data_IF_880857040517
#
_entry.id   IF_880857040517
#
_cell.length_a   1.000
_cell.length_b   1.000
_cell.length_c   1.000
_cell.angle_alpha   90.00
_cell.angle_beta   90.00
_cell.angle_gamma   90.00
#
_symmetry.space_group_name_H-M   'P 1'
#
loop_
_entity.id
_entity.type
_entity.pdbx_description
1 polymer ?
#
# COMPACT_ATOMS: atom_id res chain seq x y z
N UNK A 1 -50.79 -16.64 -86.11
CA UNK A 1 -50.11 -18.54 -86.51
C UNK A 1 -49.08 -18.90 -85.99
N UNK A 2 -49.14 -20.26 -85.49
CA UNK A 2 -48.03 -21.19 -84.57
C UNK A 2 -47.19 -20.03 -83.46
N UNK A 3 -47.46 -20.67 -82.28
CA UNK A 3 -47.25 -21.17 -81.27
C UNK A 3 -45.91 -21.99 -81.30
N UNK A 4 -44.80 -21.87 -80.32
CA UNK A 4 -44.04 -22.26 -79.91
C UNK A 4 -43.67 -22.53 -78.21
N UNK A 5 -44.16 -23.29 -77.31
CA UNK A 5 -42.88 -23.58 -76.10
C UNK A 5 -41.96 -23.64 -75.92
N UNK A 6 -41.01 -22.98 -75.12
CA UNK A 6 -39.98 -23.28 -74.30
C UNK A 6 -39.92 -23.47 -72.70
N UNK A 7 -39.42 -24.29 -72.30
CA UNK A 7 -39.67 -25.12 -70.98
C UNK A 7 -38.12 -24.96 -70.11
N UNK A 8 -38.39 -24.30 -69.55
CA UNK A 8 -38.22 -23.75 -67.66
C UNK A 8 -37.55 -24.87 -66.99
N UNK A 9 -36.37 -24.69 -67.20
CA UNK A 9 -35.53 -25.90 -66.24
C UNK A 9 -34.97 -25.06 -65.25
N UNK A 10 -35.87 -25.19 -63.71
CA UNK A 10 -36.00 -24.84 -62.71
C UNK A 10 -34.11 -25.66 -61.92
N UNK A 11 -33.18 -24.89 -61.68
CA UNK A 11 -31.70 -25.24 -61.12
C UNK A 11 -32.24 -24.98 -59.53
N UNK A 12 -32.51 -25.60 -58.49
CA UNK A 12 -32.18 -25.29 -57.24
C UNK A 12 -31.02 -25.82 -56.87
N UNK A 13 -30.23 -25.12 -56.34
CA UNK A 13 -29.00 -24.72 -55.34
C UNK A 13 -29.06 -24.80 -54.20
N UNK A 14 -28.72 -26.02 -53.30
CA UNK A 14 -28.65 -26.38 -51.60
C UNK A 14 -28.34 -24.95 -51.15
N UNK A 15 -28.55 -24.42 -50.51
CA UNK A 15 -28.06 -23.54 -49.36
C UNK A 15 -28.19 -23.88 -48.17
N UNK A 16 -27.23 -24.97 -48.00
CA UNK A 16 -27.11 -25.26 -46.56
C UNK A 16 -25.80 -25.77 -45.80
N UNK A 17 -24.86 -25.01 -46.87
CA UNK A 17 -23.27 -25.10 -46.34
C UNK A 17 -22.99 -23.96 -45.88
N UNK A 18 -23.62 -22.84 -46.08
CA UNK A 18 -22.69 -21.38 -46.04
C UNK A 18 -23.44 -21.24 -44.19
N UNK A 19 -24.54 -21.41 -43.80
CA UNK A 19 -24.87 -21.33 -42.78
C UNK A 19 -24.15 -21.90 -41.18
N UNK A 20 -22.87 -22.90 -41.49
CA UNK A 20 -22.46 -24.02 -40.33
C UNK A 20 -20.97 -23.27 -40.12
N UNK A 21 -20.91 -22.40 -41.13
CA UNK A 21 -19.67 -21.78 -41.05
C UNK A 21 -19.83 -20.40 -40.18
N UNK A 22 -20.86 -19.86 -40.82
CA UNK A 22 -20.95 -18.15 -40.16
C UNK A 22 -20.99 -18.45 -38.40
N UNK A 23 -22.02 -19.88 -38.21
CA UNK A 23 -22.31 -20.17 -36.69
C UNK A 23 -20.64 -20.67 -35.39
N UNK A 24 -20.03 -21.22 -36.67
CA UNK A 24 -19.04 -21.94 -35.59
C UNK A 24 -18.15 -20.36 -35.19
N UNK A 25 -18.08 -19.28 -36.31
CA UNK A 25 -16.85 -18.11 -36.38
C UNK A 25 -17.57 -17.23 -35.00
N UNK A 26 -18.79 -17.29 -34.79
CA UNK A 26 -19.44 -16.66 -33.44
C UNK A 26 -19.68 -16.93 -32.55
N UNK A 27 -19.70 -18.34 -32.40
CA UNK A 27 -19.15 -19.46 -30.91
C UNK A 27 -17.63 -18.91 -30.85
N UNK A 28 -16.30 -19.06 -31.49
CA UNK A 28 -15.12 -18.71 -30.98
C UNK A 28 -15.02 -17.16 -30.39
N UNK A 29 -15.85 -16.14 -31.14
CA UNK A 29 -15.72 -14.88 -30.44
C UNK A 29 -16.28 -14.52 -28.95
N UNK A 30 -17.06 -15.38 -28.76
CA UNK A 30 -18.11 -15.87 -27.05
C UNK A 30 -17.14 -16.34 -26.07
N UNK A 31 -16.05 -17.10 -26.07
CA UNK A 31 -14.78 -17.29 -25.02
C UNK A 31 -14.59 -16.18 -24.19
N UNK A 32 -15.56 -15.65 -23.61
CA UNK A 32 -15.07 -14.45 -23.01
C UNK A 32 -13.82 -14.47 -22.25
N UNK A 33 -13.30 -13.41 -22.09
CA UNK A 33 -12.14 -13.41 -21.52
C UNK A 33 -12.99 -13.13 -19.75
N UNK A 34 -12.81 -14.28 -19.23
CA UNK A 34 -12.89 -14.48 -17.87
C UNK A 34 -11.86 -13.26 -17.39
N UNK A 35 -11.52 -11.96 -16.44
CA UNK A 35 -10.93 -11.59 -16.65
C UNK A 35 -11.06 -12.62 -14.93
N UNK A 36 -9.82 -13.19 -14.27
CA UNK A 36 -9.56 -14.06 -13.57
C UNK A 36 -9.74 -13.17 -12.24
N UNK A 37 -10.31 -13.42 -11.23
CA UNK A 37 -11.02 -13.02 -9.94
C UNK A 37 -9.31 -12.66 -9.84
N UNK A 38 -9.26 -11.49 -8.95
CA UNK A 38 -7.83 -10.59 -8.68
C UNK A 38 -7.28 -11.85 -7.58
N UNK A 39 -6.24 -12.56 -7.00
CA UNK A 39 -6.26 -13.22 -6.36
C UNK A 39 -6.07 -13.01 -5.20
N UNK A 40 -6.36 -13.57 -3.87
CA UNK A 40 -6.81 -12.85 -2.42
C UNK A 40 -5.30 -12.34 -2.16
N UNK A 41 -5.65 -11.76 -0.93
CA UNK A 41 -4.20 -10.96 -0.49
C UNK A 41 -3.96 -12.12 0.52
N UNK A 42 -2.24 -12.18 0.15
CA UNK A 42 -1.83 -14.31 0.72
C UNK A 42 -1.37 -12.93 2.57
N UNK A 43 -1.51 -14.48 3.05
CA UNK A 43 -1.00 -14.55 4.40
C UNK A 43 0.36 -13.96 4.28
N UNK A 44 0.47 -12.51 4.92
CA UNK A 44 2.55 -12.35 4.90
C UNK A 44 2.82 -13.47 6.01
N UNK A 45 4.16 -13.07 6.49
CA UNK A 45 4.88 -13.36 7.58
C UNK A 45 5.08 -12.03 8.29
N UNK A 46 5.84 -11.06 7.32
CA UNK A 46 6.14 -9.69 7.85
C UNK A 46 5.45 -8.71 7.03
N UNK A 47 4.43 -7.45 8.09
CA UNK A 47 4.52 -6.53 7.22
C UNK A 47 4.97 -5.25 7.38
N UNK A 48 5.89 -4.44 6.50
CA UNK A 48 6.63 -3.35 7.10
C UNK A 48 5.67 -1.94 6.32
N UNK A 49 5.61 -1.29 7.03
CA UNK A 49 5.02 -0.04 6.45
C UNK A 49 6.32 1.47 6.75
N UNK A 50 6.77 1.76 5.72
CA UNK A 50 7.40 3.20 6.07
C UNK A 50 7.25 3.67 4.92
N UNK A 51 6.60 5.49 5.83
CA UNK A 51 6.24 6.61 5.84
C UNK A 51 7.38 7.60 5.32
N UNK A 52 7.28 8.17 4.22
CA UNK A 52 7.84 9.59 3.85
C UNK A 52 7.51 10.41 3.88
N UNK A 53 7.44 11.99 3.10
CA UNK A 53 6.82 12.85 3.92
C UNK A 53 6.56 13.89 2.48
N UNK A 54 5.33 14.70 2.61
CA UNK A 54 5.40 15.83 1.53
C UNK A 54 5.80 15.76 0.20
N UNK A 55 5.61 14.46 -0.56
CA UNK A 55 5.68 14.72 -1.86
C UNK A 55 4.98 13.85 -3.08
N UNK A 56 4.41 14.92 -3.76
CA UNK A 56 3.67 14.50 -5.19
C UNK A 56 4.47 13.06 -5.77
N UNK A 57 3.61 12.38 -6.20
CA UNK A 57 4.54 10.96 -7.01
C UNK A 57 5.62 11.29 -7.94
N UNK A 58 4.70 12.61 -8.70
CA UNK A 58 6.01 12.95 -10.48
C UNK A 58 7.29 13.86 -9.50
N UNK A 59 7.38 14.24 -7.95
CA UNK A 59 8.81 14.82 -7.36
C UNK A 59 9.61 13.81 -6.91
N UNK A 60 8.84 12.10 -7.09
CA UNK A 60 9.60 11.29 -6.35
C UNK A 60 9.71 10.07 -8.01
N UNK A 61 8.83 9.55 -8.39
CA UNK A 61 8.88 8.81 -9.30
C UNK A 61 9.52 9.12 -10.77
N UNK A 62 10.24 8.58 -11.31
CA UNK A 62 10.88 9.81 -12.42
C UNK A 62 11.47 11.01 -12.39
N UNK A 63 12.25 11.00 -10.91
CA UNK A 63 12.56 12.07 -10.43
C UNK A 63 14.56 11.45 -11.11
N UNK A 64 15.45 12.15 -11.36
CA UNK A 64 16.66 11.63 -11.22
C UNK A 64 17.69 11.38 -9.76
N UNK A 65 17.40 12.17 -8.78
CA UNK A 65 17.56 12.52 -7.90
C UNK A 65 16.65 11.32 -7.16
N UNK A 66 16.26 10.72 -7.55
CA UNK A 66 15.33 9.39 -7.05
C UNK A 66 16.03 7.92 -7.39
N UNK A 67 16.89 7.44 -7.72
CA UNK A 67 17.56 6.32 -8.44
C UNK A 67 17.14 5.11 -8.02
N UNK A 68 16.75 4.89 -6.37
CA UNK A 68 16.04 3.59 -5.72
C UNK A 68 14.84 3.56 -5.77
N UNK A 69 14.00 4.48 -5.36
CA UNK A 69 12.24 4.34 -6.13
C UNK A 69 12.53 4.07 -7.08
N UNK A 70 13.12 4.97 -8.58
CA UNK A 70 12.81 4.09 -9.72
C UNK A 70 12.75 2.96 -9.92
N UNK A 71 14.10 2.17 -9.39
CA UNK A 71 14.62 1.08 -9.33
C UNK A 71 13.52 0.23 -8.62
N UNK A 72 13.24 0.45 -7.93
CA UNK A 72 12.20 -0.20 -7.14
C UNK A 72 10.92 -0.12 -8.10
N UNK A 73 10.24 1.00 -8.12
CA UNK A 73 8.98 0.88 -8.85
C UNK A 73 8.96 -0.03 -10.07
N UNK A 74 10.23 -0.05 -11.13
CA UNK A 74 10.21 -0.74 -12.24
C UNK A 74 10.49 -2.47 -11.34
N UNK A 75 11.44 -2.67 -10.53
CA UNK A 75 11.53 -3.99 -9.82
C UNK A 75 10.05 -4.79 -9.18
N UNK A 76 9.36 -4.04 -8.66
CA UNK A 76 8.66 -4.55 -7.77
C UNK A 76 7.03 -4.04 -8.34
N UNK A 77 6.48 -3.58 -7.13
CA UNK A 77 4.89 -2.99 -7.70
C UNK A 77 4.32 -1.57 -7.71
N UNK A 78 3.85 -1.03 -8.07
CA UNK A 78 3.86 0.52 -8.19
C UNK A 78 2.17 0.59 -7.63
N UNK A 79 1.69 1.21 -7.03
CA UNK A 79 0.68 1.81 -6.63
C UNK A 79 0.16 3.08 -7.22
N UNK A 80 -0.22 3.14 -8.71
CA UNK A 80 0.01 4.64 -9.46
C UNK A 80 -1.16 5.24 -9.45
N UNK A 81 -1.94 5.00 -8.77
CA UNK A 81 -2.92 5.64 -8.13
C UNK A 81 -3.14 5.74 -6.62
N UNK A 82 -2.43 6.62 -5.98
CA UNK A 82 -2.06 6.72 -4.44
C UNK A 82 -2.74 7.64 -4.15
N UNK A 83 -3.27 8.02 -3.36
CA UNK A 83 -3.56 9.22 -2.97
C UNK A 83 -4.28 9.16 -1.08
N UNK A 84 -3.22 10.43 -0.73
CA UNK A 84 -3.66 10.80 0.75
C UNK A 84 -4.86 11.02 1.68
N UNK A 85 -5.16 10.78 2.19
CA UNK A 85 -6.42 11.26 3.00
C UNK A 85 -6.38 12.58 3.23
N UNK A 86 -5.76 13.93 3.24
CA UNK A 86 -5.95 15.45 4.06
C UNK A 86 -4.76 15.72 4.23
N UNK A 87 -4.62 17.01 4.69
CA UNK A 87 -3.55 18.01 5.32
C UNK A 87 -4.17 18.61 6.79
N UNK A 88 -2.97 18.85 7.38
CA UNK A 88 -1.53 18.41 7.30
C UNK A 88 -1.08 16.77 7.92
N UNK A 89 -0.03 16.55 8.22
CA UNK A 89 0.59 15.24 8.12
C UNK A 89 -0.15 14.51 9.00
N UNK A 90 -0.23 14.64 10.41
CA UNK A 90 -1.09 13.80 11.83
C UNK A 90 -2.04 13.15 11.03
N UNK A 91 -2.95 13.98 10.77
CA UNK A 91 -4.41 12.92 10.36
C UNK A 91 -3.93 11.99 9.49
N UNK A 92 -3.05 11.86 8.60
CA UNK A 92 -3.04 10.90 7.86
C UNK A 92 -2.11 9.42 8.85
N UNK A 93 -1.38 10.15 9.34
CA UNK A 93 -0.75 8.71 10.20
C UNK A 93 -1.46 8.23 10.97
N UNK A 94 -2.84 8.75 11.13
CA UNK A 94 -3.60 8.58 12.53
C UNK A 94 -4.63 7.51 11.27
N UNK A 95 -5.19 7.47 10.17
CA UNK A 95 -5.99 7.40 9.19
C UNK A 95 -5.66 6.19 9.09
N UNK A 96 -4.37 5.87 8.71
CA UNK A 96 -3.09 5.09 8.20
C UNK A 96 -3.40 3.26 9.14
N UNK A 97 -3.44 3.62 10.32
CA UNK A 97 -3.40 3.00 11.43
C UNK A 97 -4.93 2.80 12.19
N UNK A 98 -5.56 3.45 12.03
CA UNK A 98 -7.32 3.56 12.76
C UNK A 98 -8.22 3.61 11.71
N UNK A 99 -7.94 3.18 10.50
CA UNK A 99 -9.29 3.82 9.32
C UNK A 99 -9.79 5.11 9.69
N UNK A 100 -9.02 6.07 10.35
CA UNK A 100 -9.95 7.43 10.01
C UNK A 100 -8.92 8.53 10.92
N UNK A 101 -9.03 9.74 10.85
CA UNK A 101 -8.40 10.89 10.82
C UNK A 101 -8.48 11.37 12.69
N UNK A 102 -9.53 10.70 12.84
CA UNK A 102 -10.25 10.81 14.81
C UNK A 102 -10.25 11.72 14.85
N UNK A 103 -11.33 12.69 13.59
CA UNK A 103 -11.33 13.92 14.23
C UNK A 103 -9.88 14.81 14.50
N UNK A 104 -8.79 14.72 14.61
CA UNK A 104 -7.30 15.40 14.18
C UNK A 104 -7.22 16.03 13.09
N UNK A 105 -7.07 17.36 13.42
CA UNK A 105 -7.14 18.71 11.83
C UNK A 105 -5.80 19.10 12.08
N UNK A 106 -4.63 19.12 12.75
CA UNK A 106 -3.43 19.68 12.73
C UNK A 106 -2.13 18.87 13.71
N UNK A 107 -1.13 19.30 12.91
CA UNK A 107 -0.01 18.74 13.99
C UNK A 107 0.15 18.94 15.35
N UNK A 108 -1.10 18.53 15.91
CA UNK A 108 -0.76 18.53 17.90
C UNK A 108 0.18 17.57 18.24
N UNK A 109 0.69 18.17 18.70
CA UNK A 109 1.92 17.05 19.75
C UNK A 109 1.17 16.49 21.03
N UNK A 110 -0.25 17.09 22.19
CA UNK A 110 -1.12 16.99 23.08
C UNK A 110 -2.54 15.76 22.54
N UNK A 111 -2.74 15.82 21.56
CA UNK A 111 -3.53 15.17 21.55
C UNK A 111 -3.73 13.51 22.08
N UNK A 112 -4.38 13.45 22.07
CA UNK A 112 -4.77 11.90 22.75
C UNK A 112 -6.04 11.10 21.91
N UNK A 113 -5.77 9.81 21.71
CA UNK A 113 -6.91 9.08 20.70
C UNK A 113 -7.04 8.25 21.05
N UNK A 114 -8.78 8.10 21.57
CA UNK A 114 -9.24 7.41 22.47
C UNK A 114 -10.56 6.49 21.30
N UNK A 115 -9.45 5.78 20.78
CA UNK A 115 -10.26 4.94 19.70
C UNK A 115 -9.68 3.50 19.50
N UNK A 116 -10.01 2.60 19.11
CA UNK A 116 -9.40 1.07 18.30
C UNK A 116 -8.31 1.53 17.18
N UNK A 117 -7.31 0.79 17.19
CA UNK A 117 -6.15 0.97 15.74
C UNK A 117 -5.62 -0.60 15.70
N UNK A 118 -4.73 -0.28 15.20
CA UNK A 118 -4.16 -1.76 14.07
C UNK A 118 -3.41 -2.36 15.54
N UNK A 119 -2.69 -1.93 16.28
CA UNK A 119 -1.95 -2.65 17.30
C UNK A 119 -3.02 -3.21 18.14
N UNK A 120 -3.93 -3.22 18.83
CA UNK A 120 -4.97 -3.60 19.16
C UNK A 120 -5.77 -4.75 18.66
N UNK A 121 -5.72 -4.71 17.48
CA UNK A 121 -6.37 -5.42 16.17
C UNK A 121 -5.24 -7.00 16.36
N UNK A 122 -3.92 -6.09 16.04
CA UNK A 122 -2.78 -7.67 15.83
C UNK A 122 -2.95 -8.11 17.17
N UNK A 123 -2.35 -7.46 18.65
CA UNK A 123 -2.48 -7.91 19.58
C UNK A 123 -3.72 -9.03 19.68
N UNK A 124 -4.73 -8.85 19.68
CA UNK A 124 -6.08 -9.43 19.88
C UNK A 124 -5.78 -10.79 18.68
N UNK A 125 -4.69 -10.66 17.84
CA UNK A 125 -4.55 -11.74 17.07
C UNK A 125 -3.62 -12.61 16.68
N UNK A 126 -2.87 -12.32 18.43
CA UNK A 126 -2.17 -13.06 18.70
C UNK A 126 -0.55 -12.42 17.66
N UNK A 127 -0.55 -11.58 16.92
CA UNK A 127 0.45 -11.12 16.20
C UNK A 127 1.18 -9.83 16.69
N UNK A 128 2.49 -9.93 16.70
CA UNK A 128 3.75 -8.86 17.05
C UNK A 128 3.69 -7.72 16.71
N UNK A 129 3.99 -6.22 17.33
CA UNK A 129 4.03 -5.03 16.45
C UNK A 129 5.63 -4.41 17.22
N UNK A 130 6.02 -3.68 16.44
CA UNK A 130 6.53 -2.55 16.61
C UNK A 130 6.75 -1.03 15.43
N UNK A 131 6.80 -0.07 16.56
CA UNK A 131 7.14 1.24 15.79
C UNK A 131 8.57 1.27 16.04
N UNK A 132 9.06 1.60 14.74
CA UNK A 132 10.69 2.33 14.58
C UNK A 132 10.84 3.71 14.23
N UNK A 133 11.21 4.31 15.25
CA UNK A 133 11.11 5.49 14.81
C UNK A 133 13.09 6.30 14.76
N UNK A 134 13.29 7.10 13.75
CA UNK A 134 14.32 7.46 13.89
C UNK A 134 14.47 9.15 14.42
N UNK A 135 15.60 9.12 15.43
CA UNK A 135 15.81 10.02 16.38
C UNK A 135 15.07 10.17 16.94
N UNK A 136 14.39 8.86 17.62
CA UNK A 136 13.24 8.97 18.96
C UNK A 136 14.47 8.86 20.20
N UNK A 137 14.57 9.65 21.26
CA UNK A 137 15.78 9.07 22.17
C UNK A 137 15.83 7.97 23.13
N UNK A 138 14.84 7.74 23.11
CA UNK A 138 14.35 6.83 23.91
C UNK A 138 13.30 5.94 23.60
N UNK A 139 13.15 4.29 24.41
CA UNK A 139 11.88 3.76 24.05
C UNK A 139 10.45 4.00 24.76
N UNK A 140 9.53 3.89 24.32
CA UNK A 140 8.47 4.71 24.43
C UNK A 140 8.24 6.46 24.65
N UNK A 141 9.23 6.85 24.11
CA UNK A 141 9.32 8.31 24.06
C UNK A 141 7.69 8.94 23.83
N UNK A 142 7.16 9.97 24.87
CA UNK A 142 5.84 10.80 24.08
C UNK A 142 6.13 11.64 24.28
N UNK A 143 7.61 12.65 24.03
CA UNK A 143 7.80 14.34 23.88
C UNK A 143 6.98 14.29 22.47
N UNK A 144 7.18 15.39 22.17
CA UNK A 144 6.91 16.06 21.07
C UNK A 144 8.22 16.28 19.70
N UNK A 145 9.04 16.51 20.03
CA UNK A 145 10.26 16.56 19.75
C UNK A 145 11.21 16.29 19.90
N UNK A 146 12.44 15.62 19.16
CA UNK A 146 13.94 15.40 20.02
C UNK A 146 14.56 15.71 18.91
N UNK A 147 15.79 16.62 18.08
CA UNK A 147 16.32 16.92 17.01
C UNK A 147 15.35 16.52 16.16
N UNK A 148 15.81 15.60 15.50
CA UNK A 148 15.14 15.31 13.78
C UNK A 148 13.94 14.75 14.27
N UNK A 149 13.25 14.07 15.32
CA UNK A 149 12.70 13.51 16.07
C UNK A 149 11.35 13.82 15.91
N UNK A 150 10.36 13.88 15.16
CA UNK A 150 8.82 14.50 15.20
C UNK A 150 7.42 12.99 15.97
N UNK A 151 6.93 13.90 16.75
CA UNK A 151 6.07 12.45 17.10
C UNK A 151 4.52 12.42 16.39
N UNK A 152 4.34 13.90 15.99
CA UNK A 152 3.05 13.28 14.57
C UNK A 152 3.76 12.55 13.30
N UNK A 153 4.86 12.06 13.50
CA UNK A 153 5.12 11.01 12.64
C UNK A 153 4.77 9.60 13.40
N UNK A 154 4.43 9.92 14.37
CA UNK A 154 4.36 8.52 15.14
C UNK A 154 3.46 7.99 15.19
N UNK A 155 1.99 7.50 14.76
CA UNK A 155 0.90 8.07 15.40
C UNK A 155 0.60 6.93 16.41
N UNK A 156 1.31 5.73 16.61
CA UNK A 156 1.05 4.66 17.99
C UNK A 156 1.17 5.58 19.38
N UNK A 157 2.15 6.40 19.40
CA UNK A 157 1.93 7.54 20.20
C UNK A 157 1.12 8.72 20.84
N UNK A 158 -0.28 8.15 20.36
CA UNK A 158 -1.20 9.06 20.22
C UNK A 158 -2.20 8.58 20.84
N UNK A 159 -2.63 6.90 20.56
CA UNK A 159 -3.93 6.37 21.02
C UNK A 159 -3.68 6.24 22.88
N UNK A 160 -4.44 6.59 23.63
CA UNK A 160 -4.11 6.54 25.14
C UNK A 160 -4.42 4.90 25.36
N UNK A 161 -4.43 3.59 24.40
CA UNK A 161 -4.49 2.31 24.64
C UNK A 161 -2.97 1.99 24.73
N UNK A 162 -1.58 2.62 24.12
CA UNK A 162 -0.68 2.58 24.12
C UNK A 162 -0.34 3.55 24.83
N UNK A 163 -0.26 4.97 24.57
CA UNK A 163 0.92 5.88 25.25
C UNK A 163 0.14 5.59 27.04
N UNK A 164 -0.64 5.07 27.38
CA UNK A 164 -0.95 4.94 28.67
C UNK A 164 -0.89 3.54 29.44
N UNK A 165 -0.30 2.58 28.51
CA UNK A 165 0.45 1.65 28.61
C UNK A 165 1.78 0.96 29.02
N UNK A 166 2.86 1.03 29.91
CA UNK A 166 3.99 0.82 29.71
C UNK A 166 4.57 -0.25 28.56
N UNK A 167 4.06 -1.78 28.66
CA UNK A 167 4.50 -3.08 27.79
C UNK A 167 4.21 -2.27 26.45
N UNK A 168 3.22 -1.76 25.91
CA UNK A 168 2.79 -1.53 24.41
C UNK A 168 3.96 -0.32 24.41
N UNK A 169 3.67 0.68 25.36
CA UNK A 169 4.59 1.90 25.06
C UNK A 169 5.91 1.44 24.02
N UNK A 170 6.36 0.73 25.24
CA UNK A 170 8.12 0.39 24.72
C UNK A 170 8.17 -0.30 23.50
N UNK A 171 7.11 -0.53 22.97
CA UNK A 171 7.05 -1.17 21.61
C UNK A 171 7.46 -0.09 20.56
N UNK A 172 7.46 1.14 20.90
CA UNK A 172 7.54 2.38 20.07
C UNK A 172 9.45 2.49 20.58
N UNK A 173 10.60 2.16 19.27
CA UNK A 173 11.56 2.02 19.63
C UNK A 173 12.75 2.46 18.74
N UNK A 174 13.63 3.21 19.21
CA UNK A 174 14.64 3.99 18.47
C UNK A 174 15.25 3.43 16.62
N UNK A 175 15.11 3.46 15.51
CA UNK A 175 15.44 2.95 14.43
C UNK A 175 16.31 1.95 14.46
N UNK A 176 17.41 2.07 15.01
CA UNK A 176 18.72 0.91 15.72
C UNK A 176 18.50 -0.18 15.62
N UNK A 177 16.74 -0.16 16.45
CA UNK A 177 16.22 -1.67 16.82
C UNK A 177 15.91 -2.55 15.37
N UNK A 178 15.74 -2.01 14.33
CA UNK A 178 15.15 -2.82 13.35
C UNK A 178 16.19 -3.28 12.49
N UNK A 179 17.53 -3.19 12.72
CA UNK A 179 18.54 -3.42 12.50
C UNK A 179 18.93 -4.93 13.36
N UNK A 180 18.97 -4.77 14.85
CA UNK A 180 18.97 -5.78 15.60
C UNK A 180 18.06 -6.86 15.70
N UNK A 181 17.02 -6.25 15.29
CA UNK A 181 15.49 -7.18 15.33
C UNK A 181 15.93 -8.02 13.95
N UNK A 182 16.32 -7.46 12.80
CA UNK A 182 16.23 -8.12 11.81
C UNK A 182 17.59 -8.95 11.71
N UNK A 183 19.06 -8.70 11.92
CA UNK A 183 20.42 -9.72 12.43
C UNK A 183 19.91 -11.28 13.44
N UNK A 184 18.73 -10.76 14.20
CA UNK A 184 18.07 -11.36 15.55
C UNK A 184 17.25 -12.70 15.23
N UNK A 185 16.59 -11.84 13.94
CA UNK A 185 15.33 -13.16 13.73
C UNK A 185 14.28 -12.86 14.34
N UNK A 186 14.32 -11.65 15.17
CA UNK A 186 13.05 -11.24 16.11
C UNK A 186 12.57 -9.94 15.22
N UNK A 187 12.33 -9.40 13.96
CA UNK A 187 11.51 -8.85 13.50
C UNK A 187 9.95 -9.17 13.51
N UNK A 188 8.85 -8.35 14.09
CA UNK A 188 7.64 -8.21 14.63
C UNK A 188 6.50 -8.78 12.92
N UNK A 189 5.66 -9.37 13.47
CA UNK A 189 4.43 -9.65 12.13
C UNK A 189 4.52 -8.02 11.81
N UNK A 190 4.20 -7.05 12.27
CA UNK A 190 3.84 -5.76 11.85
C UNK A 190 5.23 -4.81 12.61
N UNK A 191 5.85 -4.07 11.14
CA UNK A 191 7.07 -3.02 11.68
C UNK A 191 5.88 -1.87 11.07
N UNK A 192 6.33 -0.48 11.88
CA UNK A 192 6.00 0.73 11.18
C UNK A 192 7.21 1.53 11.14
N UNK A 193 7.51 1.81 9.95
CA UNK A 193 9.28 2.52 10.06
C UNK A 193 8.85 4.11 9.86
N UNK A 194 9.99 4.88 10.64
CA UNK A 194 9.14 6.46 10.56
C UNK A 194 11.03 6.91 10.07
N UNK A 195 11.33 7.73 9.28
CA UNK A 195 12.98 8.22 9.05
C UNK A 195 12.46 9.66 9.65
N UNK A 196 13.96 10.32 10.31
CA UNK A 196 13.38 11.52 10.83
C UNK A 196 12.85 12.57 9.69
N UNK A 197 13.21 14.17 10.41
CA UNK A 197 12.62 14.89 9.49
C UNK A 197 13.02 15.10 8.32
N UNK A 198 14.38 14.92 8.13
CA UNK A 198 15.59 15.08 6.61
C UNK A 198 15.12 13.96 5.94
N UNK A 199 15.68 12.59 6.68
CA UNK A 199 15.70 11.72 5.88
C UNK A 199 14.12 11.06 5.46
N UNK A 200 13.12 11.42 5.67
CA UNK A 200 11.61 11.43 5.25
C UNK A 200 11.32 12.28 4.08
N UNK A 201 12.28 12.88 3.91
CA UNK A 201 11.83 14.15 2.89
C UNK A 201 11.71 15.27 2.98
N UNK A 202 10.91 15.38 4.51
CA UNK A 202 10.28 16.95 5.23
C UNK A 202 11.45 17.87 4.86
N UNK A 203 12.48 18.21 5.52
CA UNK A 203 13.41 19.38 5.66
C UNK A 203 14.46 19.45 4.98
N UNK A 204 14.71 17.89 4.44
CA UNK A 204 15.89 17.64 2.90
C UNK A 204 15.30 17.66 1.72
N UNK A 205 16.43 17.05 0.92
CA UNK A 205 16.35 16.77 -0.77
C UNK A 205 15.54 15.38 -0.75
N UNK A 206 15.15 14.84 -1.86
CA UNK A 206 14.47 13.88 -2.57
C UNK A 206 15.70 12.78 -2.38
N UNK A 207 16.56 12.90 -3.19
CA UNK A 207 18.50 12.54 -2.95
C UNK A 207 18.80 11.81 -1.81
N UNK A 208 18.47 12.88 -0.51
CA UNK A 208 18.50 12.41 0.71
C UNK A 208 18.04 10.75 1.40
N UNK A 209 16.26 11.23 1.17
CA UNK A 209 16.19 10.28 1.31
C UNK A 209 15.88 8.95 0.67
N UNK A 210 16.23 9.00 -0.57
CA UNK A 210 16.72 7.98 -1.53
C UNK A 210 17.90 7.16 -1.23
N UNK A 211 18.78 7.78 -0.86
CA UNK A 211 19.78 7.48 -0.04
C UNK A 211 19.27 6.27 1.13
N UNK A 212 18.37 7.25 2.14
CA UNK A 212 17.83 6.45 3.27
C UNK A 212 17.07 5.48 3.02
N UNK A 213 16.39 5.41 2.06
CA UNK A 213 15.33 4.05 1.28
C UNK A 213 16.16 3.29 1.02
N UNK A 214 17.31 3.24 -0.48
CA UNK A 214 18.10 2.22 0.22
C UNK A 214 19.00 1.83 1.35
N UNK A 215 19.35 2.41 1.84
CA UNK A 215 20.10 1.96 3.23
C UNK A 215 19.62 1.08 4.17
N UNK A 216 18.08 1.52 4.69
CA UNK A 216 17.17 1.06 5.48
C UNK A 216 16.55 -0.04 5.28
N UNK A 217 16.04 0.08 3.53
CA UNK A 217 14.91 -0.34 3.14
C UNK A 217 15.56 -2.25 2.37
N UNK A 218 16.76 -1.77 1.67
CA UNK A 218 16.76 -2.78 0.80
C UNK A 218 17.39 -4.18 1.56
N UNK A 219 18.12 -4.39 2.82
CA UNK A 219 17.91 -5.08 3.32
C UNK A 219 16.73 -6.21 3.62
N UNK A 220 15.64 -5.76 3.89
CA UNK A 220 14.13 -6.00 4.53
C UNK A 220 13.51 -7.07 3.01
N UNK A 221 13.91 -6.87 1.60
CA UNK A 221 13.30 -7.23 1.04
C UNK A 221 13.95 -8.50 0.28
N UNK A 222 14.39 -9.07 1.06
CA UNK A 222 14.82 -10.71 1.25
C UNK A 222 13.73 -11.23 1.82
N UNK A 223 12.68 -11.10 2.89
CA UNK A 223 12.65 -11.51 4.23
C UNK A 223 11.26 -12.56 3.23
N UNK A 224 11.17 -14.19 3.65
CA UNK A 224 10.30 -14.43 3.22
C UNK A 224 8.94 -14.05 3.35
N UNK A 225 8.15 -14.40 2.16
CA UNK A 225 7.02 -14.17 2.15
C UNK A 225 6.25 -12.80 3.20
N UNK A 226 7.31 -11.81 2.76
CA UNK A 226 6.96 -10.54 3.32
C UNK A 226 6.60 -9.62 2.36
N UNK A 227 5.94 -8.35 2.93
CA UNK A 227 5.70 -6.79 1.90
C UNK A 227 6.34 -5.74 2.87
N UNK A 228 6.79 -5.15 2.20
CA UNK A 228 7.33 -3.55 2.40
C UNK A 228 6.74 -2.54 1.86
N UNK A 229 5.57 -1.93 2.21
CA UNK A 229 4.70 -0.80 1.86
C UNK A 229 5.84 0.54 2.53
N UNK A 230 6.20 1.04 0.91
CA UNK A 230 6.83 2.27 1.04
C UNK A 230 5.96 3.66 0.47
N UNK A 231 5.51 4.31 1.62
CA UNK A 231 4.28 4.99 1.07
C UNK A 231 5.14 6.52 1.63
N UNK A 232 3.97 7.74 1.01
CA UNK A 232 4.37 8.87 1.61
C UNK A 232 2.60 9.55 1.97
N UNK A 233 3.05 10.28 3.60
CA UNK A 233 1.94 10.59 4.09
C UNK A 233 0.68 11.62 3.67
N UNK A 234 1.47 12.56 3.11
CA UNK A 234 0.74 13.65 2.17
C UNK A 234 1.32 14.04 0.57
N UNK A 235 0.81 14.67 -0.24
CA UNK A 235 1.26 15.38 -1.32
C UNK A 235 1.33 17.22 -0.81
N UNK A 236 1.79 17.85 -1.51
CA UNK A 236 1.64 19.02 -1.85
C UNK A 236 0.19 19.83 -2.36
N UNK A 237 -0.70 18.94 -2.77
CA UNK A 237 -1.76 19.25 -3.69
C UNK A 237 -2.94 19.00 -2.58
N UNK A 238 -4.25 19.32 -3.15
CA UNK A 238 -5.47 18.97 -2.26
C UNK A 238 -6.34 17.87 -3.24
N UNK A 239 -5.32 17.38 -4.25
CA UNK A 239 -6.20 16.15 -5.12
C UNK A 239 -6.51 15.15 -4.37
N UNK A 240 -7.58 14.91 -3.99
CA UNK A 240 -8.70 13.85 -3.55
C UNK A 240 -8.12 14.10 -2.23
N UNK A 241 -8.14 14.78 -1.19
CA UNK A 241 -7.43 15.65 0.12
C UNK A 241 -6.52 15.87 0.39
N UNK A 242 -5.69 14.65 0.12
CA UNK A 242 -3.94 14.91 0.41
C UNK A 242 -3.19 14.42 -0.64
N UNK A 243 -3.58 15.34 -2.10
CA UNK A 243 -2.21 14.58 -3.38
C UNK A 243 -2.18 13.71 -3.55
N UNK A 244 -1.52 13.59 -4.89
CA UNK A 244 -1.08 12.37 -5.34
C UNK A 244 -0.24 11.96 -5.30
N UNK A 245 0.28 11.10 -4.28
CA UNK A 245 1.31 10.34 -3.46
C UNK A 245 2.63 9.39 -4.14
N UNK A 246 3.38 8.83 -4.29
CA UNK A 246 4.71 7.72 -4.33
C UNK A 246 4.13 6.82 -3.63
N UNK A 247 3.65 5.34 -4.46
CA UNK A 247 3.71 4.49 -3.13
C UNK A 247 4.11 3.12 -4.30
N UNK A 248 4.75 2.25 -3.03
CA UNK A 248 5.62 0.96 -3.75
C UNK A 248 5.27 -0.26 -2.53
N UNK A 249 4.90 -1.69 -3.04
CA UNK A 249 4.87 -2.63 -2.55
C UNK A 249 5.86 -2.99 -2.58
N UNK A 250 6.79 -3.50 -1.84
CA UNK A 250 7.96 -4.38 -2.50
C UNK A 250 8.44 -5.71 -1.79
N UNK A 251 9.45 -6.37 -1.93
CA UNK A 251 9.47 -7.48 -1.04
C UNK A 251 9.53 -8.98 -2.09
N UNK A 252 9.34 -10.46 -0.99
CA UNK A 252 9.39 -11.84 -1.94
C UNK A 252 8.04 -11.99 -2.23
N UNK A 253 6.63 -11.80 -1.33
CA UNK A 253 5.26 -11.48 -1.79
C UNK A 253 4.65 -11.02 -2.39
N UNK A 254 5.62 -10.10 -3.39
CA UNK A 254 5.15 -8.99 -4.19
C UNK A 254 5.54 -9.31 -5.89
N UNK A 255 4.57 -10.10 -7.05
CA UNK A 255 4.71 -9.72 -7.95
C UNK A 255 5.75 -8.36 -9.36
N UNK A 256 7.13 -9.05 -9.30
CA UNK A 256 7.54 -8.34 -9.97
C UNK A 256 6.70 -7.53 -11.35
N UNK A 257 7.44 -6.06 -11.07
CA UNK A 257 6.84 -5.63 -12.39
C UNK A 257 5.64 -4.69 -12.32
N UNK A 258 4.68 -5.55 -11.14
CA UNK A 258 3.34 -5.52 -11.40
C UNK A 258 2.62 -3.95 -11.21
N UNK A 259 1.62 -3.35 -11.71
CA UNK A 259 0.85 -2.01 -11.19
C UNK A 259 -0.24 -2.42 -10.86
N UNK A 260 -0.41 -1.92 -9.72
CA UNK A 260 -1.98 -1.33 -9.31
C UNK A 260 -2.59 -0.17 -9.46
N UNK A 261 -3.31 -0.15 -10.31
CA UNK A 261 -4.15 1.04 -11.46
C UNK A 261 -5.80 1.70 -10.46
N UNK A 262 -5.99 0.90 -9.69
CA UNK A 262 -7.38 1.34 -9.27
C UNK A 262 -6.71 2.35 -7.90
N UNK A 263 -7.74 3.47 -7.62
CA UNK A 263 -7.73 4.00 -6.64
C UNK A 263 -7.57 3.69 -5.39
N UNK A 264 -6.47 4.06 -4.57
CA UNK A 264 -6.48 3.72 -3.37
C UNK A 264 -5.71 4.49 -2.77
N UNK A 265 -5.39 4.78 -1.54
CA UNK A 265 -4.89 5.87 -0.42
C UNK A 265 -4.45 4.69 1.07
N UNK A 266 -4.39 5.76 1.86
CA UNK A 266 -4.20 4.91 3.29
C UNK A 266 -5.01 3.93 4.02
N UNK A 267 -6.38 4.14 3.56
CA UNK A 267 -7.38 3.15 3.84
C UNK A 267 -7.40 1.56 2.93
N UNK A 268 -7.01 1.69 1.87
CA UNK A 268 -6.15 0.36 0.90
C UNK A 268 -5.85 -0.28 1.45
N UNK A 269 -4.50 0.24 2.24
CA UNK A 269 -3.30 -0.44 3.16
C UNK A 269 -3.71 -0.93 4.28
N UNK A 270 -4.21 -0.25 4.68
CA UNK A 270 -4.61 -0.49 5.82
C UNK A 270 -5.97 -2.15 6.01
N UNK A 271 -6.86 -1.74 4.77
CA UNK A 271 -7.27 -2.97 4.40
C UNK A 271 -6.95 -4.13 3.90
N UNK A 272 -5.10 -3.91 3.45
CA UNK A 272 -4.90 -5.20 2.76
C UNK A 272 -4.08 -5.55 4.49
N UNK A 273 -3.36 -4.93 4.85
CA UNK A 273 -2.99 -5.57 6.12
C UNK A 273 -3.95 -6.28 6.94
N UNK A 274 -5.18 -5.84 7.53
CA UNK A 274 -6.31 -6.48 8.04
C UNK A 274 -6.70 -7.65 7.44
N UNK A 275 -6.78 -7.79 5.76
CA UNK A 275 -7.59 -8.73 5.20
C UNK A 275 -6.11 -10.08 4.86
N UNK A 276 -5.06 -9.77 5.03
CA UNK A 276 -3.63 -10.46 5.39
C UNK A 276 -3.87 -11.81 6.62
N UNK A 277 -4.26 -11.00 7.32
CA UNK A 277 -4.50 -11.51 8.93
C UNK A 277 -5.81 -11.70 9.21
N UNK A 278 -6.51 -11.60 8.22
CA UNK A 278 -8.50 -11.49 9.29
C UNK A 278 -8.41 -10.84 10.59
N UNK A 279 -8.03 -9.16 10.56
CA UNK A 279 -8.79 -8.67 11.49
C UNK A 279 -9.83 -8.01 11.44
N UNK A 280 -10.37 -7.47 12.65
CA UNK A 280 -11.57 -6.28 12.88
C UNK A 280 -10.56 -5.59 11.66
N UNK A 281 -12.36 -4.76 10.99
CA UNK A 281 -11.72 -3.41 9.96
C UNK A 281 -11.63 -2.58 10.74
N UNK A 282 -11.30 -1.54 10.71
CA UNK A 282 -11.04 -0.21 11.46
C UNK A 282 -11.86 0.93 10.23
N UNK A 283 -12.81 1.95 10.63
CA UNK A 283 -13.37 2.64 9.94
C UNK A 283 -13.48 2.45 8.54
N UNK A 284 -12.64 3.28 7.90
CA UNK A 284 -12.73 3.72 6.51
C UNK A 284 -12.53 2.26 5.92
N UNK A 285 -11.28 2.05 6.59
CA UNK A 285 -11.01 0.88 5.94
C UNK A 285 -11.88 -0.54 5.24
N UNK A 286 -13.19 -0.39 6.04
CA UNK A 286 -14.19 -1.54 5.68
C UNK A 286 -14.86 -1.17 4.42
N UNK A 287 -14.85 0.27 4.23
CA UNK A 287 -15.31 0.65 2.73
C UNK A 287 -13.96 0.78 1.46
N UNK A 288 -13.00 0.51 1.76
CA UNK A 288 -11.85 0.54 0.98
C UNK A 288 -11.54 -1.11 0.49
N UNK A 289 -11.09 -1.09 -0.64
CA UNK A 289 -10.74 -2.29 -1.52
C UNK A 289 -9.30 -2.43 -1.22
N UNK A 290 -8.96 -4.05 -0.74
CA UNK A 290 -8.08 -4.11 -0.92
C UNK A 290 -6.79 -4.29 -2.13
N UNK A 291 -5.30 -4.32 -1.85
CA UNK A 291 -5.04 -4.24 -2.90
C UNK A 291 -4.97 -5.47 -3.31
N UNK A 292 -5.07 -5.62 -4.14
CA UNK A 292 -5.01 -7.08 -5.10
C UNK A 292 -3.87 -7.01 -6.47
N UNK A 293 -4.24 -8.26 -6.82
CA UNK A 293 -3.14 -8.54 -8.34
C UNK A 293 -2.17 -8.18 -8.54
N UNK A 294 -1.33 -8.16 -7.41
CA UNK A 294 0.19 -7.42 -7.15
C UNK A 294 0.89 -8.60 -6.67
N UNK A 295 0.57 -9.75 -5.98
CA UNK A 295 0.78 -10.42 -5.19
C UNK A 295 1.34 -12.07 -6.05
N UNK A 296 3.00 -12.34 -5.68
CA UNK A 296 3.81 -13.72 -6.16
C UNK A 296 2.50 -14.63 -5.86
N UNK A 297 2.75 -15.55 -7.12
CA UNK A 297 1.88 -17.01 -6.72
C UNK A 297 2.78 -17.92 -5.70
N UNK A 298 1.84 -17.90 -4.86
CA UNK A 298 2.45 -18.84 -3.61
C UNK A 298 2.77 -20.62 -4.72
#
# INVERSE_FOLDING_TARGET
>A
MAILRSLSKTVTASSSTTAAIAAAIVALSLAGWTRAKPAPVPRFAHVIVVVFENKEAPSVLGNPAAPTFNSYARRYASLTRYYAVTHPSLPNYIALVSGSTRGIKSNCTRCIVSAPNLADTLEAAGKTWKSYAEGLPSRGFLGGSSGRYAKKHNPFAYFRSIAGNANRRDRIVPLRELTLDLRAGRLPDFAFVVPDLCNSMHDCSVAVGDAWLRRTVTPLLGLPNSVVFVLFDEGSTNVRGGGHTAALALGTAVQRGARYGAVTGHYGVLRTIEGAWGLPLLGQSARARPIAGIWASS
#
